data_IF_692483402171
#
_entry.id   IF_692483402171
#
_cell.length_a   1.000
_cell.length_b   1.000
_cell.length_c   1.000
_cell.angle_alpha   90.00
_cell.angle_beta   90.00
_cell.angle_gamma   90.00
#
_symmetry.space_group_name_H-M   'P 1'
#
loop_
_entity.id
_entity.type
_entity.pdbx_description
1 polymer ?
#
# COMPACT_ATOMS: atom_id res chain seq x y z
N UNK A 1 14.00 26.40 1.48
CA UNK A 1 13.46 26.13 0.56
C UNK A 1 13.95 24.77 -0.19
N UNK A 2 14.91 24.46 0.21
CA UNK A 2 15.92 23.34 -0.87
C UNK A 2 15.40 21.90 -0.72
N UNK A 3 14.83 21.90 1.34
CA UNK A 3 14.74 21.02 1.76
C UNK A 3 13.10 20.38 1.14
N UNK A 4 11.83 21.20 1.11
CA UNK A 4 11.13 20.84 0.71
C UNK A 4 10.56 20.44 -0.81
N UNK A 5 11.67 21.27 -1.63
CA UNK A 5 11.74 20.51 -2.81
C UNK A 5 12.32 19.22 -3.02
N UNK A 6 13.19 19.03 -2.51
CA UNK A 6 13.63 17.44 -2.49
C UNK A 6 12.46 16.23 -2.04
N UNK A 7 11.92 16.99 -1.18
CA UNK A 7 10.88 15.92 -0.92
C UNK A 7 9.72 15.73 -1.95
N UNK A 8 9.55 16.64 -2.97
CA UNK A 8 8.81 16.53 -3.99
C UNK A 8 9.21 16.22 -4.71
N UNK A 9 10.28 16.41 -5.10
CA UNK A 9 11.19 15.51 -6.52
C UNK A 9 10.97 14.53 -5.99
N UNK A 10 11.45 13.47 -4.88
CA UNK A 10 11.68 12.20 -4.67
C UNK A 10 10.09 11.99 -4.70
N UNK A 11 9.35 12.54 -4.34
CA UNK A 11 7.85 12.10 -4.24
C UNK A 11 7.24 11.81 -5.90
N UNK A 12 7.35 12.19 -6.70
CA UNK A 12 7.37 12.42 -8.36
C UNK A 12 8.59 11.39 -8.75
N UNK A 13 9.68 11.47 -8.91
CA UNK A 13 10.33 10.38 -8.76
C UNK A 13 10.13 9.11 -8.21
N UNK A 14 9.50 8.45 -7.43
CA UNK A 14 8.69 7.08 -7.08
C UNK A 14 7.08 7.26 -7.74
N UNK A 15 6.39 8.15 -7.59
CA UNK A 15 5.13 8.18 -8.94
C UNK A 15 5.41 7.89 -10.40
N UNK A 16 6.87 8.00 -10.48
CA UNK A 16 6.77 7.90 -12.20
C UNK A 16 7.57 6.90 -12.60
N UNK A 17 8.74 6.15 -11.49
CA UNK A 17 9.44 5.41 -11.82
C UNK A 17 9.12 3.88 -11.30
N UNK A 18 7.90 3.93 -10.32
CA UNK A 18 7.53 2.85 -9.41
C UNK A 18 6.84 1.84 -10.37
N UNK A 19 5.69 2.53 -10.80
CA UNK A 19 4.81 1.97 -11.70
C UNK A 19 5.93 1.07 -13.20
N UNK A 20 6.84 2.08 -13.80
CA UNK A 20 7.13 1.42 -14.62
C UNK A 20 8.19 0.46 -14.47
N UNK A 21 8.78 -0.03 -13.31
CA UNK A 21 9.50 -0.58 -12.23
C UNK A 21 8.74 -1.53 -12.75
N UNK A 22 7.55 -1.69 -11.80
CA UNK A 22 6.74 -3.06 -11.77
C UNK A 22 6.35 -3.86 -12.98
N UNK A 23 5.99 -2.50 -14.15
CA UNK A 23 5.26 -3.61 -15.88
C UNK A 23 6.77 -3.84 -16.24
N UNK A 24 8.02 -3.37 -15.85
CA UNK A 24 9.05 -4.04 -16.36
C UNK A 24 9.66 -5.60 -15.40
N UNK A 25 9.46 -5.74 -14.49
CA UNK A 25 9.47 -7.01 -13.75
C UNK A 25 8.11 -8.34 -14.29
N UNK A 26 6.95 -7.67 -15.07
CA UNK A 26 6.01 -8.33 -15.28
C UNK A 26 4.72 -7.68 -16.18
N UNK A 27 4.02 -8.36 -16.78
CA UNK A 27 3.33 -7.34 -17.76
C UNK A 27 2.20 -6.67 -17.06
N UNK A 28 1.77 -5.46 -17.87
CA UNK A 28 0.35 -4.93 -17.23
C UNK A 28 -0.39 -5.82 -16.96
N UNK A 29 -1.10 -7.32 -17.69
CA UNK A 29 -2.09 -8.58 -17.48
C UNK A 29 -1.46 -9.36 -15.92
N UNK A 30 -0.27 -8.93 -15.44
CA UNK A 30 -0.20 -9.41 -14.16
C UNK A 30 -0.91 -9.62 -12.88
N UNK A 31 -1.71 -9.92 -12.54
CA UNK A 31 -2.18 -9.49 -11.35
C UNK A 31 -1.56 -9.25 -10.17
N UNK A 32 -0.37 -9.99 -10.12
CA UNK A 32 0.69 -9.13 -8.94
C UNK A 32 1.11 -8.29 -9.15
N UNK A 33 1.58 -7.80 -10.41
CA UNK A 33 2.13 -6.43 -10.41
C UNK A 33 0.96 -5.48 -10.35
N UNK A 34 -0.12 -5.94 -10.72
CA UNK A 34 -1.78 -5.03 -9.83
C UNK A 34 -1.55 -4.83 -8.89
N UNK A 35 -1.78 -5.72 -7.42
CA UNK A 35 -1.45 -5.69 -7.03
C UNK A 35 -0.41 -5.23 -5.95
N UNK A 36 0.78 -5.54 -6.10
CA UNK A 36 2.32 -4.57 -6.15
C UNK A 36 2.10 -3.02 -6.53
N UNK A 37 1.22 -2.64 -7.24
CA UNK A 37 0.88 -1.42 -7.47
C UNK A 37 -0.09 -0.84 -6.38
N UNK A 38 -1.34 -1.43 -6.81
CA UNK A 38 -1.93 -0.94 -5.58
C UNK A 38 -1.64 -0.80 -3.83
N UNK A 39 -1.20 -1.90 -3.29
CA UNK A 39 -0.73 -1.92 -2.21
C UNK A 39 0.82 -1.86 -1.79
N UNK A 40 1.41 -1.73 -2.83
CA UNK A 40 2.98 -1.41 -2.21
C UNK A 40 2.97 0.17 -2.62
N UNK A 41 2.20 0.77 -3.69
CA UNK A 41 2.75 2.24 -3.81
C UNK A 41 1.57 2.69 -2.92
N UNK A 42 0.20 1.94 -2.45
CA UNK A 42 -0.13 2.68 -1.41
C UNK A 42 0.19 2.47 0.15
N UNK A 43 1.48 2.07 0.43
CA UNK A 43 1.71 1.53 1.59
C UNK A 43 2.26 2.90 1.72
N UNK A 44 3.65 2.96 0.55
CA UNK A 44 4.15 4.07 0.54
C UNK A 44 3.63 5.81 1.20
N UNK A 45 2.12 6.16 0.50
CA UNK A 45 1.31 6.89 1.05
C UNK A 45 0.81 6.90 2.53
N UNK A 46 0.38 5.41 3.06
CA UNK A 46 -0.20 4.99 4.10
C UNK A 46 1.01 5.14 5.41
N UNK A 47 2.08 4.73 5.12
CA UNK A 47 3.26 5.26 6.12
C UNK A 47 3.59 6.42 6.20
N UNK A 48 3.67 7.23 5.10
CA UNK A 48 3.82 8.89 5.22
C UNK A 48 2.88 9.00 6.50
N UNK A 49 1.62 9.14 5.87
CA UNK A 49 0.75 9.45 6.90
C UNK A 49 0.65 9.19 8.06
N UNK A 50 1.10 8.24 8.46
CA UNK A 50 1.31 7.42 9.88
C UNK A 50 2.38 8.44 10.46
N UNK A 51 3.29 8.31 9.90
CA UNK A 51 4.48 8.94 10.45
C UNK A 51 3.48 10.73 10.97
N UNK A 52 3.33 11.07 9.81
CA UNK A 52 2.36 12.83 9.93
C UNK A 52 1.49 12.41 10.58
N UNK A 53 0.82 11.64 11.24
CA UNK A 53 -0.52 11.95 12.34
C UNK A 53 0.14 11.58 13.86
N UNK A 54 1.63 10.79 13.58
CA UNK A 54 2.09 10.87 15.12
C UNK A 54 2.81 11.65 15.11
N UNK A 55 3.71 12.21 14.56
CA UNK A 55 4.23 13.27 14.44
C UNK A 55 3.66 14.06 14.84
N UNK A 56 2.77 15.31 14.47
CA UNK A 56 1.72 15.93 14.70
C UNK A 56 1.15 15.90 16.11
N UNK A 57 0.96 14.60 16.49
CA UNK A 57 0.27 14.37 18.26
C UNK A 57 -1.02 14.37 17.82
N UNK A 58 -1.40 14.32 16.56
CA UNK A 58 -3.13 13.83 15.92
C UNK A 58 -3.11 12.79 16.60
N UNK A 59 -2.92 11.67 16.48
CA UNK A 59 -2.68 10.45 16.97
C UNK A 59 -1.67 9.94 18.33
N UNK A 60 -2.31 10.03 19.28
CA UNK A 60 -1.27 10.08 20.61
C UNK A 60 -1.12 8.05 21.45
N UNK A 61 -0.42 7.19 21.19
CA UNK A 61 -0.58 6.01 21.34
C UNK A 61 -0.26 6.29 23.03
N UNK A 62 -0.91 5.46 23.23
CA UNK A 62 -0.47 5.30 25.12
C UNK A 62 -1.91 6.34 25.82
N UNK A 63 -2.76 6.62 24.72
CA UNK A 63 -4.47 7.18 25.16
C UNK A 63 -5.27 6.20 25.30
N UNK A 64 -5.44 4.47 25.46
CA UNK A 64 -6.19 3.81 25.08
C UNK A 64 -6.86 3.87 24.09
N UNK A 65 -7.83 4.67 23.69
CA UNK A 65 -8.47 5.37 22.42
C UNK A 65 -8.04 5.38 21.19
N UNK A 66 -7.08 6.40 21.54
CA UNK A 66 -6.22 6.76 20.11
C UNK A 66 -5.42 4.89 19.71
N UNK A 67 -5.10 4.58 20.93
CA UNK A 67 -4.01 3.63 20.16
C UNK A 67 -4.82 2.48 19.60
N UNK A 68 -6.27 1.71 20.27
CA UNK A 68 -7.14 1.19 19.91
C UNK A 68 -7.05 1.39 18.01
N UNK A 69 -8.01 2.76 17.90
CA UNK A 69 -7.80 3.31 16.40
C UNK A 69 -7.04 3.02 15.74
N UNK A 70 -5.67 3.33 16.10
CA UNK A 70 -4.26 3.20 15.31
C UNK A 70 -4.48 1.68 15.08
N UNK A 71 -4.29 0.55 16.40
CA UNK A 71 -4.65 -0.44 15.63
C UNK A 71 -5.10 -1.29 14.65
N UNK A 72 -6.48 -0.51 14.77
CA UNK A 72 -7.35 -0.77 13.52
C UNK A 72 -7.01 -0.14 12.18
N UNK A 73 -6.09 1.18 12.16
CA UNK A 73 -5.98 2.05 11.33
C UNK A 73 -4.82 0.92 10.42
N UNK A 74 -4.09 0.65 11.15
CA UNK A 74 -2.90 -0.35 10.62
C UNK A 74 -3.37 -1.45 10.40
N UNK A 75 -4.29 -2.57 11.00
CA UNK A 75 -4.60 -3.71 11.16
C UNK A 75 -6.01 -3.68 9.73
N UNK A 76 -6.39 -2.85 9.79
CA UNK A 76 -7.46 -2.75 8.13
C UNK A 76 -6.71 -2.47 6.92
N UNK A 77 -5.49 -1.86 6.73
CA UNK A 77 -4.45 -1.60 5.80
C UNK A 77 -3.85 -3.20 5.55
N UNK A 78 -3.27 -3.86 6.81
CA UNK A 78 -2.70 -5.29 6.11
C UNK A 78 -3.73 -6.50 6.07
N UNK A 79 -5.01 -6.35 6.20
CA UNK A 79 -6.31 -6.96 6.47
C UNK A 79 -6.82 -7.38 5.15
N UNK A 80 -6.90 -5.85 4.28
CA UNK A 80 -7.24 -5.68 3.07
C UNK A 80 -6.08 -6.37 2.10
N UNK A 81 -5.12 -5.66 2.45
CA UNK A 81 -3.59 -6.38 1.62
C UNK A 81 -3.62 -7.66 1.37
N UNK A 82 -3.61 -8.79 3.01
CA UNK A 82 -3.64 -10.04 2.55
C UNK A 82 -4.80 -10.48 2.24
N UNK A 83 -5.96 -10.10 2.44
CA UNK A 83 -7.11 -10.70 2.09
C UNK A 83 -7.00 -10.83 0.09
N UNK A 84 -6.70 -9.72 -0.31
CA UNK A 84 -6.61 -9.20 -1.77
C UNK A 84 -5.43 -10.50 -2.45
N UNK A 85 -4.01 -10.42 -1.49
CA UNK A 85 -3.25 -11.05 -2.22
C UNK A 85 -4.04 -12.81 -2.06
N UNK A 86 -4.63 -13.29 -1.57
CA UNK A 86 -5.03 -14.34 -0.96
C UNK A 86 -6.03 -14.80 -2.06
N UNK A 87 -7.04 -13.61 -2.18
CA UNK A 87 -8.19 -13.98 -3.57
C UNK A 87 -7.09 -13.97 -5.02
N UNK A 88 -6.29 -12.92 -5.28
CA UNK A 88 -5.25 -13.26 -6.16
C UNK A 88 -3.89 -14.81 -6.61
N UNK A 89 -3.84 -15.03 -5.38
CA UNK A 89 -3.34 -16.58 -5.12
C UNK A 89 -4.57 -17.53 -5.66
N UNK A 90 -5.91 -17.32 -4.48
CA UNK A 90 -6.80 -18.47 -5.42
C UNK A 90 -7.37 -18.73 -6.69
N UNK A 91 -7.73 -17.03 -7.08
CA UNK A 91 -7.84 -17.15 -8.89
C UNK A 91 -6.78 -17.56 -10.06
N UNK A 92 -6.01 -17.30 -9.23
CA UNK A 92 -4.39 -18.37 -10.32
C UNK A 92 -4.27 -19.78 -10.19
N UNK A 93 -4.56 -20.39 -8.95
CA UNK A 93 -4.82 -21.77 -8.21
C UNK A 93 -5.93 -22.57 -8.47
N UNK A 94 -7.20 -22.15 -8.15
CA UNK A 94 -8.72 -22.92 -7.93
C UNK A 94 -8.65 -23.20 -9.54
N UNK A 95 -8.98 -24.48 -10.12
CA UNK A 95 -10.13 -24.93 -10.90
C UNK A 95 -11.44 -24.33 -11.05
N UNK A 96 -11.43 -23.34 -12.57
CA UNK A 96 -13.10 -22.66 -12.33
C UNK A 96 -13.94 -23.91 -13.03
N UNK A 97 -14.70 -24.50 -11.65
CA UNK A 97 -15.25 -25.76 -12.21
C UNK A 97 -16.72 -25.66 -13.03
N UNK A 98 -16.73 -24.53 -14.16
CA UNK A 98 -17.55 -24.10 -14.44
C UNK A 98 -16.89 -23.40 -16.30
N UNK A 99 -16.41 -23.99 -16.60
CA UNK A 99 -15.42 -24.08 -18.10
C UNK A 99 -16.23 -24.87 -18.76
N UNK A 100 -17.89 -24.63 -19.81
CA UNK A 100 -18.25 -25.42 -20.39
C UNK A 100 -18.70 -23.90 -20.88
#
# INVERSE_FOLDING_TARGET
MLKPLLVILTYLAVIFIYPRFLLSTGGPGDPWVNYLYMYGFGAITFFTGIKLILSSKACQLGRGHDSKWFGFLVGGFFFFAIFHATWVYLSLNLPVKGGM
#
